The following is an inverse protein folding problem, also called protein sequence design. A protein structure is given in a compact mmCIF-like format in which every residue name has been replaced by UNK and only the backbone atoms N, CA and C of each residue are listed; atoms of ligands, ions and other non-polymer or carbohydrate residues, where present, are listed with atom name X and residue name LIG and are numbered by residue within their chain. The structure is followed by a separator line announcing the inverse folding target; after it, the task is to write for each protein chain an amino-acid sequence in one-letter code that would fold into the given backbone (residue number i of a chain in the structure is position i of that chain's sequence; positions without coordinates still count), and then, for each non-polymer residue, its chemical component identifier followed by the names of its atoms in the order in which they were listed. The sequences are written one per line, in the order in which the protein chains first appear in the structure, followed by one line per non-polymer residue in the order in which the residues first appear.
data_IF_067333172172
#
_entry.id   IF_067333172172
#
_cell.length_a   1.000
_cell.length_b   1.000
_cell.length_c   1.000
_cell.angle_alpha   90.00
_cell.angle_beta   90.00
_cell.angle_gamma   90.00
#
_symmetry.space_group_name_H-M   'P 1'
#
loop_
_entity.id
_entity.type
_entity.pdbx_description
1 polymer ?
#
# COMPACT_ATOMS: atom_id res chain seq x y z
N UNK A 1 18.89 1.95 5.06
CA UNK A 1 17.45 1.26 6.11
C UNK A 1 16.38 1.66 5.34
N UNK A 2 15.76 2.70 4.96
CA UNK A 2 14.33 2.60 5.04
C UNK A 2 13.88 1.48 4.08
N UNK A 3 14.44 1.23 2.40
CA UNK A 3 14.45 0.65 1.25
C UNK A 3 15.05 -0.38 2.07
N UNK A 4 15.83 -0.71 2.70
CA UNK A 4 15.94 -2.37 3.30
C UNK A 4 14.83 -2.78 4.33
N UNK A 5 14.55 -2.01 4.95
CA UNK A 5 13.37 -2.28 6.06
C UNK A 5 11.94 -2.80 5.21
N UNK A 6 11.39 -2.21 3.70
CA UNK A 6 10.55 -2.06 3.18
C UNK A 6 10.53 -3.39 2.57
N UNK A 7 11.81 -3.65 2.09
CA UNK A 7 12.04 -5.03 1.03
C UNK A 7 11.93 -5.90 2.33
N UNK A 8 12.43 -5.92 3.49
CA UNK A 8 12.48 -6.49 4.33
C UNK A 8 11.02 -7.57 4.84
N UNK A 9 9.51 -6.16 5.23
CA UNK A 9 8.62 -6.12 5.30
C UNK A 9 7.98 -7.43 3.76
N UNK A 10 7.96 -7.09 2.74
CA UNK A 10 7.74 -7.31 1.19
C UNK A 10 8.14 -9.66 1.41
N UNK A 11 9.36 -9.55 2.23
CA UNK A 11 9.67 -10.64 2.01
C UNK A 11 9.25 -11.78 3.20
N UNK A 12 9.33 -10.91 4.08
CA UNK A 12 9.00 -11.35 5.58
C UNK A 12 7.02 -11.97 5.51
N UNK A 13 6.38 -10.92 4.20
CA UNK A 13 4.84 -11.25 4.18
C UNK A 13 5.13 -12.47 3.22
N UNK A 14 5.80 -12.24 2.58
CA UNK A 14 6.24 -14.00 1.63
C UNK A 14 6.45 -14.99 2.34
N UNK A 15 7.45 -15.46 3.02
CA UNK A 15 7.96 -16.05 4.23
C UNK A 15 6.88 -16.57 4.67
N UNK A 16 6.40 -15.81 5.73
CA UNK A 16 4.60 -16.17 6.31
C UNK A 16 3.82 -16.53 5.85
N UNK A 17 3.55 -16.17 4.59
CA UNK A 17 2.41 -16.78 3.46
C UNK A 17 2.61 -18.61 3.75
N UNK A 18 4.02 -19.00 3.09
CA UNK A 18 4.35 -20.13 2.54
C UNK A 18 4.19 -20.99 4.07
N UNK A 19 4.80 -20.25 5.22
CA UNK A 19 5.01 -21.16 6.94
C UNK A 19 3.68 -22.08 7.15
N UNK A 20 2.61 -20.34 7.46
CA UNK A 20 1.38 -20.06 7.85
C UNK A 20 0.09 -20.91 7.01
N UNK A 21 0.38 -21.05 5.90
CA UNK A 21 -0.78 -21.47 4.84
C UNK A 21 -1.61 -22.49 5.29
N UNK A 22 -0.40 -23.60 5.98
CA UNK A 22 -0.87 -24.97 6.53
C UNK A 22 -1.57 -24.62 7.91
N UNK A 23 -1.89 -23.64 8.28
CA UNK A 23 -2.91 -23.00 9.62
C UNK A 23 -4.13 -22.35 8.82
N UNK A 24 -4.46 -22.46 7.82
CA UNK A 24 -5.60 -21.37 6.96
C UNK A 24 -5.55 -19.67 7.73
N UNK A 25 -4.00 -19.59 7.67
CA UNK A 25 -3.66 -18.31 7.89
C UNK A 25 -3.31 -17.70 6.57
N UNK A 26 -4.14 -16.48 5.79
CA UNK A 26 -3.54 -15.47 4.96
C UNK A 26 -2.70 -14.72 5.49
N UNK A 27 -1.44 -14.33 4.65
CA UNK A 27 -0.54 -13.03 4.87
C UNK A 27 -0.16 -12.32 4.11
N UNK A 28 -0.84 -10.88 3.92
CA UNK A 28 -0.98 -10.02 2.67
C UNK A 28 -0.54 -8.92 3.28
N UNK A 29 0.18 -7.78 2.77
CA UNK A 29 0.61 -6.15 2.51
C UNK A 29 -0.32 -5.56 1.69
N UNK A 30 -0.54 -4.40 2.15
CA UNK A 30 -0.84 -3.09 2.03
C UNK A 30 0.15 -2.38 1.26
N UNK A 31 0.12 -2.10 0.57
CA UNK A 31 1.22 -1.10 -0.07
C UNK A 31 0.52 0.76 -0.80
N UNK A 32 1.04 1.24 0.20
CA UNK A 32 -0.17 3.04 -0.20
C UNK A 32 0.64 3.44 -0.66
N UNK A 33 0.06 4.58 -1.42
CA UNK A 33 0.94 6.09 -2.43
C UNK A 33 1.03 6.33 -1.46
N UNK A 34 0.46 7.99 -2.26
CA UNK A 34 0.91 9.09 -1.11
C UNK A 34 -0.73 9.40 -0.73
N UNK A 35 -0.49 9.79 0.54
CA UNK A 35 -1.88 9.99 1.58
C UNK A 35 -1.61 11.15 2.55
N UNK A 36 -3.03 12.21 2.08
CA UNK A 36 -3.01 13.11 3.07
C UNK A 36 -2.81 12.57 4.79
N UNK A 37 -1.68 13.06 5.40
CA UNK A 37 -1.62 12.50 7.13
C UNK A 37 -0.74 13.64 7.85
N UNK A 38 -0.89 13.46 9.42
CA UNK A 38 0.17 14.29 9.68
C UNK A 38 1.48 14.60 9.68
N UNK A 39 1.89 12.77 9.04
CA UNK A 39 2.93 12.93 8.73
C UNK A 39 3.50 14.05 7.18
N UNK A 40 2.36 13.58 6.36
CA UNK A 40 2.68 13.98 4.97
C UNK A 40 2.46 15.55 5.08
N UNK A 41 1.86 16.20 5.70
CA UNK A 41 0.97 17.71 6.10
C UNK A 41 2.12 18.54 4.96
N UNK A 42 3.31 18.95 5.40
CA UNK A 42 4.27 19.32 4.99
C UNK A 42 4.39 19.36 3.18
N UNK A 43 4.47 18.34 3.20
CA UNK A 43 4.29 17.99 1.48
C UNK A 43 3.39 18.12 1.08
N UNK A 44 2.21 17.85 1.68
CA UNK A 44 0.85 18.43 1.13
C UNK A 44 0.96 20.14 0.84
N UNK A 45 1.41 20.50 1.76
CA UNK A 45 1.06 22.14 1.36
C UNK A 45 2.25 22.64 0.75
N UNK A 46 3.38 21.94 0.15
CA UNK A 46 4.09 22.11 -0.43
C UNK A 46 3.43 21.84 -2.26
N UNK A 47 3.45 23.34 -2.63
CA UNK A 47 2.93 23.28 -3.98
C UNK A 47 3.74 22.75 -5.01
N UNK A 48 4.89 22.90 -4.83
CA UNK A 48 5.66 21.97 -6.04
C UNK A 48 5.97 20.76 -5.89
N UNK A 49 5.86 20.21 -4.54
CA UNK A 49 5.64 18.68 -4.29
C UNK A 49 4.06 18.24 -4.71
N UNK A 50 3.18 18.65 -4.36
CA UNK A 50 1.76 18.36 -4.86
C UNK A 50 2.14 18.11 -6.13
N UNK A 51 2.25 19.77 -7.24
CA UNK A 51 2.17 19.72 -8.56
C UNK A 51 2.99 18.11 -9.35
N UNK A 52 4.24 17.94 -8.81
CA UNK A 52 4.84 16.77 -9.31
C UNK A 52 4.38 15.38 -9.10
N UNK A 53 3.24 15.51 -7.40
CA UNK A 53 2.76 13.91 -7.92
C UNK A 53 1.40 14.17 -8.50
N UNK A 54 0.33 15.18 -8.40
CA UNK A 54 -0.60 14.92 -9.34
C UNK A 54 -0.01 14.06 -10.69
N UNK A 55 1.06 15.17 -11.19
CA UNK A 55 1.64 14.42 -12.44
C UNK A 55 2.06 12.96 -12.50
N UNK A 56 2.81 12.62 -12.04
CA UNK A 56 3.38 11.53 -11.02
C UNK A 56 2.13 10.26 -11.30
N UNK A 57 0.92 10.73 -10.71
CA UNK A 57 0.22 9.79 -10.32
C UNK A 57 -0.84 9.97 -11.31
N UNK A 58 -1.84 8.70 -11.90
CA UNK A 58 -2.83 8.83 -12.50
C UNK A 58 -3.99 9.57 -12.02
N UNK A 59 -4.12 9.16 -11.16
CA UNK A 59 -5.14 9.74 -10.19
C UNK A 59 -5.04 11.28 -10.04
N UNK A 60 -4.26 11.69 -10.18
CA UNK A 60 -3.75 12.99 -10.18
C UNK A 60 -4.02 13.89 -8.46
N UNK A 61 -3.92 13.00 -7.81
CA UNK A 61 -4.06 13.32 -6.09
C UNK A 61 -3.75 12.79 -5.50
N UNK A 62 -3.98 13.30 -3.97
CA UNK A 62 -3.63 12.76 -2.61
C UNK A 62 -4.59 11.71 -2.98
N UNK A 63 -4.24 10.85 -1.92
CA UNK A 63 -4.93 9.54 -1.26
C UNK A 63 -5.23 10.40 0.09
N UNK A 64 -6.87 9.61 0.57
CA UNK A 64 -7.50 10.00 1.64
C UNK A 64 -7.11 8.93 2.70
N UNK A 65 -6.54 8.80 3.86
CA UNK A 65 -6.63 7.84 4.91
C UNK A 65 -7.66 6.67 4.81
N UNK A 66 -8.78 7.14 4.61
CA UNK A 66 -10.25 6.32 4.62
C UNK A 66 -10.41 5.23 2.97
N UNK A 67 -9.10 5.90 2.09
CA UNK A 67 -9.16 4.96 1.18
C UNK A 67 -8.43 3.56 1.08
N UNK A 68 -7.96 3.34 2.70
CA UNK A 68 -7.27 2.57 2.72
C UNK A 68 -7.83 1.26 3.95
N UNK A 69 -9.26 1.40 3.71
CA UNK A 69 -10.55 0.91 4.91
C UNK A 69 -10.88 0.08 3.84
N UNK A 70 -10.76 0.22 2.09
CA UNK A 70 -11.56 -1.12 1.97
C UNK A 70 -10.43 -2.23 1.75
N UNK A 71 -9.36 -1.54 1.41
CA UNK A 71 -8.32 -2.79 1.18
C UNK A 71 -7.74 -3.08 2.62
N UNK A 72 -8.37 -3.07 3.89
CA UNK A 72 -7.82 -3.45 5.25
C UNK A 72 -8.85 -4.47 5.09
N UNK A 73 -10.34 -3.83 4.50
CA UNK A 73 -11.39 -5.19 4.97
C UNK A 73 -11.69 -5.95 4.20
N UNK A 74 -11.17 -5.88 2.88
CA UNK A 74 -11.26 -7.02 1.95
C UNK A 74 -10.05 -8.29 2.15
N UNK A 75 -8.79 -7.65 2.90
CA UNK A 75 -7.90 -8.56 3.18
C UNK A 75 -7.97 -9.08 4.65
N UNK A 76 -9.34 -8.61 5.45
CA UNK A 76 -9.31 -9.19 6.48
C UNK A 76 -10.61 -10.04 6.59
N UNK A 77 -11.20 -9.96 5.59
CA UNK A 77 -12.49 -10.88 5.37
C UNK A 77 -12.82 -12.05 4.33
N UNK A 78 -13.63 -13.24 4.32
CA UNK A 78 -13.74 -14.36 3.92
C UNK A 78 -13.16 -14.11 2.04
N UNK A 79 -13.80 -12.75 1.72
CA UNK A 79 -13.91 -11.98 0.50
C UNK A 79 -12.25 -12.57 -0.07
N UNK A 80 -11.40 -12.52 0.46
CA UNK A 80 -9.96 -12.94 0.04
C UNK A 80 -9.52 -13.77 0.47
N UNK A 81 -10.32 -15.37 1.22
CA UNK A 81 -9.61 -16.12 1.17
C UNK A 81 -8.49 -16.79 0.22
N UNK A 82 -8.82 -16.82 -0.43
CA UNK A 82 -7.49 -17.20 -1.92
C UNK A 82 -6.69 -16.33 -2.18
N UNK A 83 -6.77 -15.17 -1.66
CA UNK A 83 -5.76 -14.07 -1.10
C UNK A 83 -4.44 -14.19 -0.51
N UNK A 84 -3.38 -14.59 -0.89
CA UNK A 84 -2.14 -15.09 0.05
C UNK A 84 -0.97 -14.78 -0.53
N UNK A 85 0.40 -14.06 0.58
CA UNK A 85 1.19 -13.86 -0.17
C UNK A 85 1.27 -12.49 -0.72
N UNK A 86 0.35 -11.36 -1.57
CA UNK A 86 0.01 -10.68 -2.17
C UNK A 86 0.74 -9.21 -1.26
N UNK A 87 1.03 -8.14 -2.05
CA UNK A 87 1.07 -6.84 -1.88
C UNK A 87 -0.22 -6.18 -2.44
N UNK A 88 -1.26 -5.81 -2.13
CA UNK A 88 -2.23 -5.08 -2.63
C UNK A 88 -1.72 -3.65 -2.75
N UNK A 89 -1.36 -3.06 -3.82
CA UNK A 89 -1.15 -1.27 -4.25
C UNK A 89 -2.58 -0.50 -4.40
N UNK A 90 -2.46 0.67 -3.22
CA UNK A 90 -3.38 1.13 -3.12
C UNK A 90 -2.84 2.80 -3.12
N UNK A 91 -2.22 3.08 -4.36
CA UNK A 91 -1.97 4.15 -4.59
C UNK A 91 -1.80 4.91 -6.08
N UNK A 92 -3.55 4.81 -6.52
CA UNK A 92 -3.50 6.29 -7.91
C UNK A 92 -3.39 5.79 -8.47
N UNK A 93 -2.47 4.31 -9.07
CA UNK A 93 -1.86 3.90 -10.37
C UNK A 93 -0.15 4.60 -10.44
N UNK A 94 0.40 5.30 -9.51
CA UNK A 94 1.48 5.59 -9.65
C UNK A 94 2.30 4.87 -9.80
N UNK A 95 2.44 3.60 -9.17
CA UNK A 95 3.69 2.47 -9.41
C UNK A 95 3.37 1.91 -11.29
N UNK A 96 2.72 1.87 -11.25
CA UNK A 96 2.03 1.67 -13.13
C UNK A 96 1.98 2.62 -14.03
N UNK A 97 2.37 3.70 -13.28
CA UNK A 97 2.67 5.06 -14.55
C UNK A 97 4.00 5.38 -15.45
N UNK A 98 4.37 5.50 -16.47
CA UNK A 98 5.36 5.29 -17.47
C UNK A 98 5.48 6.62 -17.43
#
# INVERSE_FOLDING_TARGET
PYAAAKGAVKMLTRGMCVELARHNIQVNGIAPGYFKTAMTQALVDDKAFTDWLCKRTPAARWGDPQELVGAAVFLSSKASDFVNGHLLFVDGGMLVAV
#
